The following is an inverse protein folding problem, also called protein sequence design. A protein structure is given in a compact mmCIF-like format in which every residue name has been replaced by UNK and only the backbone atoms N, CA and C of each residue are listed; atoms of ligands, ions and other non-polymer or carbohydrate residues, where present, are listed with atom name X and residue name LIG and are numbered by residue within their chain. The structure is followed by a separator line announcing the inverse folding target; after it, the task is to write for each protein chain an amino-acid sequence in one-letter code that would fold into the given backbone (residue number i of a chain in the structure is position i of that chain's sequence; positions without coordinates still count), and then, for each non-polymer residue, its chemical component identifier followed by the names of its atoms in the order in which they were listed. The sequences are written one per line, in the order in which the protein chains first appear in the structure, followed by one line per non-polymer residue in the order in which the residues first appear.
data_IF_389827966288
#
_entry.id   IF_389827966288
#
_cell.length_a   1.000
_cell.length_b   1.000
_cell.length_c   1.000
_cell.angle_alpha   90.00
_cell.angle_beta   90.00
_cell.angle_gamma   90.00
#
_symmetry.space_group_name_H-M   'P 1'
#
loop_
_entity.id
_entity.type
_entity.pdbx_description
1 polymer ?
#
# COMPACT_ATOMS: atom_id res chain seq x y z
N UNK A 1 -40.12 -4.55 -0.50
CA UNK A 1 -39.71 -5.31 0.79
C UNK A 1 -39.02 -4.52 1.01
N UNK A 2 -39.40 -3.08 1.41
CA UNK A 2 -38.70 -2.23 2.22
C UNK A 2 -38.58 -2.08 3.63
N UNK A 3 -37.70 -1.69 4.92
CA UNK A 3 -37.79 -1.01 5.66
C UNK A 3 -36.41 -0.61 6.44
N UNK A 4 -36.53 0.77 6.20
CA UNK A 4 -35.27 1.50 6.84
C UNK A 4 -36.77 1.71 8.25
N UNK A 5 -35.73 1.76 9.52
CA UNK A 5 -36.07 2.74 10.98
C UNK A 5 -35.84 1.83 11.85
N UNK A 6 -34.89 2.85 12.79
CA UNK A 6 -34.32 2.78 14.27
C UNK A 6 -34.12 2.21 15.28
N UNK A 7 -33.05 2.73 16.34
CA UNK A 7 -32.74 2.06 17.34
C UNK A 7 -33.73 1.89 18.49
N UNK A 8 -33.48 1.01 19.26
CA UNK A 8 -33.94 1.68 20.59
C UNK A 8 -32.35 1.36 21.71
N UNK A 9 -32.04 2.46 22.47
CA UNK A 9 -30.83 2.18 23.35
C UNK A 9 -31.91 1.78 24.38
N UNK A 10 -32.06 1.11 25.24
CA UNK A 10 -32.40 0.97 26.16
C UNK A 10 -31.94 0.58 27.61
N UNK A 11 -32.22 1.91 28.24
CA UNK A 11 -31.97 2.39 29.95
C UNK A 11 -33.13 2.51 30.66
N UNK A 12 -33.22 1.43 31.20
CA UNK A 12 -34.25 1.78 32.43
C UNK A 12 -33.58 2.12 33.91
N UNK A 13 -34.18 3.10 34.62
CA UNK A 13 -33.42 3.16 35.35
C UNK A 13 -34.69 3.41 36.54
N UNK A 14 -34.94 2.45 37.74
CA UNK A 14 -35.81 2.88 39.22
C UNK A 14 -35.17 4.03 39.89
N UNK A 15 -35.88 4.93 40.35
CA UNK A 15 -36.32 5.77 40.77
C UNK A 15 -36.85 5.41 42.53
N UNK A 16 -36.17 5.95 43.59
CA UNK A 16 -36.98 5.70 45.06
C UNK A 16 -36.39 6.63 45.49
N UNK A 17 -36.99 6.83 46.36
CA UNK A 17 -37.27 7.91 47.89
C UNK A 17 -38.48 7.99 48.28
N UNK A 18 -37.91 7.72 49.52
CA UNK A 18 -39.39 7.50 51.15
C UNK A 18 -39.37 8.37 51.90
N UNK A 19 -40.19 9.26 52.77
CA UNK A 19 -40.21 8.97 53.89
C UNK A 19 -41.98 9.98 53.74
N UNK A 20 -43.04 10.36 55.23
CA UNK A 20 -43.06 9.63 56.07
C UNK A 20 -44.58 9.95 56.64
N UNK A 21 -44.98 9.71 57.32
CA UNK A 21 -46.21 9.39 58.00
C UNK A 21 -47.48 8.98 58.61
N UNK A 22 -47.56 8.25 59.09
CA UNK A 22 -48.98 7.96 60.42
C UNK A 22 -50.51 7.22 59.87
N UNK A 23 -50.63 6.54 60.43
CA UNK A 23 -51.96 6.46 60.91
C UNK A 23 -53.26 5.10 60.68
N UNK A 24 -53.68 4.13 61.55
CA UNK A 24 -54.20 2.75 61.74
C UNK A 24 -55.73 3.46 61.66
N UNK A 25 -56.98 2.59 61.46
CA UNK A 25 -56.97 1.23 61.31
C UNK A 25 -57.81 0.73 60.15
N UNK A 26 -58.24 -0.81 60.25
CA UNK A 26 -59.23 -1.92 59.81
C UNK A 26 -59.07 -2.41 58.13
N UNK A 27 -58.57 -3.59 58.16
CA UNK A 27 -59.23 -4.68 57.56
C UNK A 27 -59.61 -5.28 56.14
N UNK A 28 -58.80 -5.96 55.53
CA UNK A 28 -59.41 -6.87 54.36
C UNK A 28 -59.38 -6.57 52.87
N UNK A 29 -58.09 -7.26 52.31
CA UNK A 29 -57.49 -8.06 51.90
C UNK A 29 -56.84 -8.09 50.89
N UNK A 30 -55.32 -8.50 50.77
CA UNK A 30 -54.57 -9.39 49.56
C UNK A 30 -53.83 -7.66 49.24
N UNK A 31 -52.10 -7.43 48.49
CA UNK A 31 -51.32 -6.99 48.81
C UNK A 31 -51.04 -6.51 47.81
N UNK A 32 -50.49 -5.09 47.44
CA UNK A 32 -49.99 -4.66 46.75
C UNK A 32 -48.42 -4.29 46.34
N UNK A 33 -47.71 -4.02 45.46
CA UNK A 33 -46.64 -3.54 44.97
C UNK A 33 -45.37 -2.53 45.68
N UNK A 34 -44.12 -2.72 44.87
CA UNK A 34 -43.44 -1.18 44.95
C UNK A 34 -41.55 -1.42 44.96
N UNK A 35 -40.80 -1.00 44.19
CA UNK A 35 -39.72 -0.79 44.61
C UNK A 35 -38.56 -0.59 45.24
N UNK A 36 -37.01 -0.75 45.01
CA UNK A 36 -35.95 -0.46 45.31
C UNK A 36 -34.41 -0.61 45.02
N UNK A 37 -33.73 -0.24 44.05
CA UNK A 37 -32.39 -0.96 44.01
C UNK A 37 -31.43 -0.66 42.40
N UNK A 38 -30.95 0.59 42.05
CA UNK A 38 -30.21 0.82 41.20
C UNK A 38 -28.42 1.47 41.45
N UNK A 39 -27.80 1.47 42.62
CA UNK A 39 -26.43 2.18 42.90
C UNK A 39 -25.33 1.12 42.90
N UNK A 40 -25.41 -0.16 42.97
CA UNK A 40 -24.39 -0.90 43.28
C UNK A 40 -23.87 -1.06 41.85
N UNK A 41 -24.95 -1.20 40.74
CA UNK A 41 -24.29 -1.35 39.51
C UNK A 41 -23.47 -0.42 38.90
N UNK A 42 -23.36 1.27 39.36
CA UNK A 42 -22.62 1.83 38.65
C UNK A 42 -21.13 2.01 39.00
N UNK A 43 -20.77 1.43 40.09
CA UNK A 43 -19.17 1.53 40.13
C UNK A 43 -18.95 0.28 39.23
N UNK A 44 -19.58 -0.78 39.03
CA UNK A 44 -19.03 -1.75 38.00
C UNK A 44 -18.68 -1.27 36.66
N UNK A 45 -19.72 -0.34 36.12
CA UNK A 45 -19.72 0.39 34.73
C UNK A 45 -18.89 1.48 34.37
N UNK A 46 -17.86 2.08 35.16
CA UNK A 46 -16.92 3.10 35.63
C UNK A 46 -15.69 1.99 35.39
N UNK A 47 -15.16 0.85 36.02
CA UNK A 47 -14.51 0.22 35.87
C UNK A 47 -13.66 -0.72 35.15
N UNK A 48 -14.98 -1.15 33.60
CA UNK A 48 -15.17 -1.95 32.76
C UNK A 48 -14.96 -1.16 31.37
N UNK A 49 -15.23 0.39 31.64
CA UNK A 49 -15.27 1.24 30.69
C UNK A 49 -13.39 1.71 30.46
N UNK A 50 -12.23 1.12 31.43
CA UNK A 50 -11.09 2.09 31.62
C UNK A 50 -10.47 1.09 30.84
N UNK A 51 -10.39 -0.08 31.28
CA UNK A 51 -9.44 -1.44 31.22
C UNK A 51 -9.44 -2.17 30.10
N UNK A 52 -11.32 -2.36 29.14
CA UNK A 52 -11.34 -2.51 28.17
C UNK A 52 -10.49 -2.66 27.01
N UNK A 53 -10.15 -1.30 26.53
CA UNK A 53 -9.65 -0.62 25.51
C UNK A 53 -8.56 -0.74 25.58
N UNK A 54 -7.64 -1.32 25.78
CA UNK A 54 -6.01 -2.57 26.42
C UNK A 54 -6.60 -3.93 26.00
N UNK A 55 -7.14 -4.51 25.40
CA UNK A 55 -6.74 -5.89 25.97
C UNK A 55 -6.82 -6.64 24.32
N UNK A 56 -5.76 -7.01 24.34
CA UNK A 56 -5.38 -8.22 23.14
C UNK A 56 -4.61 -9.22 23.51
N UNK A 57 -5.53 -10.56 24.54
CA UNK A 57 -4.62 -12.12 24.51
C UNK A 57 -5.90 -12.49 25.62
N UNK A 58 -5.63 -14.21 25.04
CA UNK A 58 -6.62 -15.12 25.37
C UNK A 58 -6.30 -15.35 26.67
N UNK A 59 -5.28 -15.41 27.21
CA UNK A 59 -4.53 -15.85 28.42
C UNK A 59 -4.65 -15.01 29.36
N UNK A 60 -4.89 -13.91 29.61
CA UNK A 60 -5.41 -12.85 30.75
C UNK A 60 -6.69 -12.95 30.65
N UNK A 61 -7.46 -13.29 29.85
CA UNK A 61 -9.21 -13.13 30.22
C UNK A 61 -9.42 -14.46 31.00
N UNK A 62 -8.51 -15.51 31.10
CA UNK A 62 -8.70 -16.59 32.43
C UNK A 62 -8.25 -15.91 33.42
N UNK A 63 -6.95 -14.76 33.87
CA UNK A 63 -6.79 -14.76 35.23
C UNK A 63 -8.08 -13.45 35.39
N UNK A 64 -8.09 -12.88 34.99
CA UNK A 64 -9.54 -11.89 35.18
C UNK A 64 -10.12 -12.93 35.81
N UNK A 65 -10.61 -13.67 35.07
CA UNK A 65 -11.82 -14.86 35.88
C UNK A 65 -11.35 -15.40 36.88
N UNK A 66 -10.38 -15.44 36.89
CA UNK A 66 -9.41 -16.04 38.15
C UNK A 66 -9.50 -15.46 39.47
N UNK A 67 -8.88 -14.29 39.10
CA UNK A 67 -9.00 -12.78 40.23
C UNK A 67 -10.60 -12.66 40.94
N UNK A 68 -11.46 -12.27 39.81
CA UNK A 68 -12.75 -12.36 39.94
C UNK A 68 -13.60 -12.92 41.36
N UNK A 69 -13.06 -14.68 40.61
CA UNK A 69 -13.54 -15.85 41.48
C UNK A 69 -12.71 -16.19 42.84
N UNK A 70 -11.55 -15.29 43.03
CA UNK A 70 -10.90 -15.29 43.93
C UNK A 70 -11.43 -14.23 44.92
N UNK A 71 -11.54 -13.08 44.39
CA UNK A 71 -12.04 -11.86 45.38
C UNK A 71 -13.78 -11.83 46.34
N UNK A 72 -14.74 -12.86 45.45
CA UNK A 72 -15.65 -12.64 45.77
C UNK A 72 -15.79 -13.97 46.68
N UNK A 73 -15.35 -14.56 46.84
CA UNK A 73 -15.65 -15.85 47.66
C UNK A 73 -15.41 -15.51 49.35
N UNK A 74 -15.19 -14.29 49.72
CA UNK A 74 -14.29 -13.90 51.31
C UNK A 74 -16.48 -12.92 51.43
N UNK A 75 -16.72 -12.38 50.67
CA UNK A 75 -17.84 -11.83 50.77
C UNK A 75 -19.11 -11.97 49.92
N UNK A 76 -19.60 -12.28 48.82
CA UNK A 76 -20.56 -13.06 48.46
C UNK A 76 -20.21 -14.44 47.46
N UNK A 77 -21.58 -14.45 47.45
CA UNK A 77 -21.36 -16.05 46.47
C UNK A 77 -21.63 -16.01 44.98
N UNK A 78 -20.50 -16.07 44.19
CA UNK A 78 -20.54 -16.27 42.83
C UNK A 78 -21.18 -17.50 41.79
N UNK A 79 -22.58 -17.75 41.51
CA UNK A 79 -23.20 -18.70 40.88
C UNK A 79 -23.18 -19.25 39.72
N UNK A 80 -22.88 -18.15 38.75
CA UNK A 80 -22.60 -18.81 37.24
C UNK A 80 -21.64 -17.50 36.33
N UNK A 81 -21.06 -18.57 35.73
CA UNK A 81 -20.42 -17.54 34.59
C UNK A 81 -20.68 -18.31 33.15
N UNK A 82 -21.48 -17.26 32.32
CA UNK A 82 -21.59 -17.87 30.78
C UNK A 82 -20.77 -17.01 29.90
N UNK A 83 -19.83 -17.45 29.34
CA UNK A 83 -18.85 -16.89 27.78
C UNK A 83 -19.39 -17.69 26.77
N UNK A 84 -19.94 -16.47 25.89
CA UNK A 84 -19.64 -17.02 24.58
C UNK A 84 -19.38 -15.91 23.51
N UNK A 85 -18.64 -16.67 22.68
CA UNK A 85 -17.36 -15.83 21.75
C UNK A 85 -17.68 -16.19 20.19
N UNK A 86 -18.23 -14.88 19.52
CA UNK A 86 -18.94 -15.15 18.44
C UNK A 86 -17.95 -13.81 18.03
N UNK A 87 -17.33 -13.81 16.20
CA UNK A 87 -16.50 -13.03 15.43
C UNK A 87 -16.76 -11.88 15.49
N UNK A 88 -18.14 -11.16 15.82
CA UNK A 88 -18.30 -9.37 16.02
C UNK A 88 -18.93 -8.92 17.30
N UNK A 89 -19.07 -9.95 18.23
CA UNK A 89 -19.81 -9.27 19.47
C UNK A 89 -18.73 -10.31 20.93
N UNK A 90 -18.69 -9.62 21.82
CA UNK A 90 -18.31 -10.37 22.95
C UNK A 90 -19.17 -9.95 23.58
N UNK A 91 -20.26 -10.82 24.70
CA UNK A 91 -21.35 -10.71 25.74
C UNK A 91 -20.64 -11.17 26.94
N UNK A 92 -20.75 -10.97 28.05
CA UNK A 92 -20.20 -11.05 29.74
C UNK A 92 -21.29 -10.83 30.77
N UNK A 93 -22.08 -11.88 30.95
CA UNK A 93 -22.88 -11.75 32.09
C UNK A 93 -22.33 -11.76 33.67
N UNK A 94 -22.77 -11.20 34.50
CA UNK A 94 -22.15 -11.73 36.13
C UNK A 94 -23.13 -11.11 36.96
N UNK A 95 -23.48 -12.40 37.51
CA UNK A 95 -24.53 -12.45 38.91
C UNK A 95 -24.33 -12.30 40.17
N UNK A 96 -24.82 -11.35 40.92
CA UNK A 96 -24.28 -11.56 42.74
C UNK A 96 -25.80 -11.41 43.23
N UNK A 97 -25.50 -12.29 44.64
CA UNK A 97 -26.61 -12.04 45.63
C UNK A 97 -25.93 -12.17 46.77
N UNK A 98 -26.62 -11.31 47.41
CA UNK A 98 -26.30 -10.89 49.00
C UNK A 98 -27.51 -11.13 49.99
N UNK A 99 -28.28 -11.55 51.30
CA UNK A 99 -29.27 -11.61 51.51
C UNK A 99 -29.74 -10.32 52.55
N UNK A 100 -29.20 -9.21 52.07
CA UNK A 100 -30.40 -8.15 52.39
C UNK A 100 -29.75 -6.88 51.25
N UNK A 101 -30.61 -6.60 50.55
CA UNK A 101 -31.13 -5.91 49.57
C UNK A 101 -30.53 -6.56 47.78
N UNK A 102 -31.13 -6.22 46.86
CA UNK A 102 -31.12 -6.62 45.67
C UNK A 102 -30.63 -5.00 44.86
N UNK A 103 -29.63 -5.34 44.01
CA UNK A 103 -29.75 -4.09 43.53
C UNK A 103 -28.99 -4.70 41.49
N UNK A 104 -29.50 -3.61 40.40
CA UNK A 104 -29.44 -4.71 39.43
C UNK A 104 -28.53 -5.37 38.43
N UNK A 105 -29.11 -6.42 37.38
CA UNK A 105 -28.24 -7.12 36.64
C UNK A 105 -27.50 -5.72 35.33
N UNK A 106 -26.44 -5.39 35.14
CA UNK A 106 -25.44 -5.07 33.94
C UNK A 106 -25.94 -5.10 32.67
N UNK A 107 -26.40 -5.21 31.59
CA UNK A 107 -26.23 -6.32 30.20
C UNK A 107 -25.05 -4.81 29.67
N UNK A 108 -23.85 -5.23 28.92
CA UNK A 108 -23.28 -4.39 28.04
C UNK A 108 -22.96 -5.14 26.62
N UNK A 109 -23.77 -4.94 25.67
CA UNK A 109 -23.51 -5.39 24.53
C UNK A 109 -23.46 -4.05 23.15
N UNK A 110 -22.40 -4.50 22.75
CA UNK A 110 -21.90 -3.33 21.69
C UNK A 110 -22.24 -3.80 20.45
N UNK A 111 -22.50 -2.91 19.38
CA UNK A 111 -22.66 -4.01 18.50
C UNK A 111 -21.60 -2.78 17.38
N UNK A 112 -19.96 -3.79 17.52
CA UNK A 112 -18.94 -3.36 16.16
C UNK A 112 -19.98 -3.89 15.03
N UNK A 113 -20.63 -3.14 14.39
CA UNK A 113 -21.12 -3.57 12.71
C UNK A 113 -19.90 -3.16 12.16
N UNK A 114 -18.63 -4.02 12.08
CA UNK A 114 -17.91 -3.99 11.18
C UNK A 114 -17.93 -5.47 10.86
N UNK A 115 -18.70 -5.52 9.08
CA UNK A 115 -18.45 -6.76 8.50
C UNK A 115 -16.97 -6.78 8.06
N UNK A 116 -16.43 -7.78 8.60
CA UNK A 116 -15.27 -8.38 8.66
C UNK A 116 -14.88 -8.75 7.38
N UNK A 117 -15.04 -7.87 6.25
CA UNK A 117 -14.05 -8.62 5.13
C UNK A 117 -12.78 -8.92 5.76
N UNK A 118 -12.42 -9.84 5.32
CA UNK A 118 -11.04 -10.52 5.37
C UNK A 118 -9.79 -9.68 4.91
N UNK A 119 -9.17 -8.35 5.84
CA UNK A 119 -8.77 -7.63 5.11
C UNK A 119 -7.36 -8.36 5.17
N UNK A 120 -7.01 -9.49 4.92
CA UNK A 120 -5.63 -10.15 4.99
C UNK A 120 -4.80 -10.83 3.49
N UNK A 121 -6.09 -10.66 2.76
CA UNK A 121 -5.42 -11.03 1.57
C UNK A 121 -4.58 -9.40 1.03
N UNK A 122 -3.36 -9.36 0.60
CA UNK A 122 -2.88 -8.28 0.15
C UNK A 122 -3.82 -8.40 -1.10
N UNK A 123 -4.36 -7.10 -1.46
CA UNK A 123 -5.02 -6.94 -2.77
C UNK A 123 -4.14 -6.50 -3.58
N UNK A 124 -4.25 -6.87 -5.01
CA UNK A 124 -2.90 -6.93 -5.91
C UNK A 124 -3.03 -5.92 -6.38
N UNK A 125 -2.60 -4.89 -5.94
CA UNK A 125 -2.92 -3.52 -6.41
C UNK A 125 -2.01 -2.89 -7.22
N UNK A 126 -2.23 -2.32 -8.26
CA UNK A 126 -1.04 -1.59 -8.99
C UNK A 126 -1.83 -0.30 -9.68
N UNK A 127 -0.42 0.40 -8.76
CA UNK A 127 -1.00 2.20 -9.03
C UNK A 127 -1.16 2.91 -10.32
N UNK A 128 -1.81 3.70 -10.54
CA UNK A 128 -1.93 4.16 -11.99
C UNK A 128 -2.02 5.56 -12.05
N UNK A 129 -1.65 6.35 -12.72
CA UNK A 129 -2.40 7.53 -12.88
C UNK A 129 -2.83 7.94 -14.49
N UNK A 130 -3.85 8.52 -14.31
CA UNK A 130 -4.84 8.31 -15.69
C UNK A 130 -5.62 9.63 -16.18
N UNK A 131 -6.11 10.20 -16.86
CA UNK A 131 -7.09 10.83 -17.51
C UNK A 131 -8.50 10.40 -18.14
N UNK A 132 -9.35 11.02 -18.24
CA UNK A 132 -10.57 10.47 -19.25
C UNK A 132 -10.30 10.38 -21.00
N UNK A 133 -10.18 9.23 -21.53
CA UNK A 133 -10.27 9.30 -23.01
C UNK A 133 -10.66 10.71 -23.52
N UNK A 134 -11.39 11.54 -23.23
CA UNK A 134 -11.80 12.57 -23.99
C UNK A 134 -11.26 13.63 -22.95
N UNK A 135 -10.36 13.44 -22.38
CA UNK A 135 -9.42 14.44 -21.34
C UNK A 135 -10.30 14.65 -20.14
N UNK A 136 -9.52 15.33 -19.46
CA UNK A 136 -9.95 16.21 -17.74
C UNK A 136 -8.73 15.73 -17.17
N UNK A 137 -9.12 15.90 -15.41
CA UNK A 137 -8.10 16.26 -14.71
C UNK A 137 -6.95 14.86 -14.91
N UNK A 138 -6.00 14.86 -14.54
CA UNK A 138 -5.01 13.67 -13.80
C UNK A 138 -6.03 13.38 -12.44
N UNK A 139 -5.71 11.58 -12.47
CA UNK A 139 -6.53 10.87 -11.41
C UNK A 139 -5.29 9.98 -10.80
N UNK A 140 -4.94 9.64 -9.55
CA UNK A 140 -4.80 8.33 -9.12
C UNK A 140 -5.90 7.48 -9.27
N UNK A 141 -5.05 6.28 -9.79
CA UNK A 141 -5.86 4.81 -9.63
C UNK A 141 -5.52 3.65 -9.30
N UNK A 142 -6.14 2.47 -9.11
CA UNK A 142 -5.68 1.46 -9.00
C UNK A 142 -6.29 0.26 -9.67
N UNK A 143 -5.49 -0.73 -10.32
CA UNK A 143 -5.74 -1.67 -11.24
C UNK A 143 -5.59 -3.73 -9.80
N UNK A 144 -6.45 -4.01 -9.72
CA UNK A 144 -6.53 -5.38 -9.26
C UNK A 144 -6.05 -6.06 -10.36
N UNK A 145 -5.83 -6.25 -11.74
CA UNK A 145 -5.40 -6.93 -12.47
C UNK A 145 -4.26 -6.10 -13.52
N UNK A 146 -3.39 -6.60 -14.20
CA UNK A 146 -2.55 -6.50 -15.21
C UNK A 146 -4.04 -6.14 -16.23
N UNK A 147 -3.74 -5.04 -16.83
CA UNK A 147 -4.57 -4.33 -18.21
C UNK A 147 -6.34 -4.34 -17.71
N UNK A 148 -6.61 -4.43 -16.08
CA UNK A 148 -7.90 -4.47 -15.62
C UNK A 148 -8.57 -3.11 -15.55
N UNK A 149 -10.01 -2.83 -15.05
CA UNK A 149 -10.40 -1.53 -14.59
C UNK A 149 -9.12 -0.99 -13.43
N UNK A 150 -10.04 0.48 -13.77
CA UNK A 150 -9.30 1.16 -12.85
C UNK A 150 -10.19 2.02 -11.87
N UNK A 151 -9.96 1.49 -10.56
CA UNK A 151 -10.42 1.91 -9.23
C UNK A 151 -9.85 3.78 -9.23
N UNK A 152 -11.12 4.81 -9.07
CA UNK A 152 -10.12 5.86 -9.13
C UNK A 152 -10.75 6.45 -7.90
N UNK A 153 -9.56 6.10 -7.16
CA UNK A 153 -9.15 6.28 -5.56
C UNK A 153 -9.38 8.21 -5.27
N UNK A 154 -8.44 8.82 -6.35
CA UNK A 154 -8.49 10.33 -5.68
C UNK A 154 -9.74 10.86 -6.07
N UNK A 155 -10.45 10.29 -7.36
CA UNK A 155 -12.10 11.12 -7.41
C UNK A 155 -12.84 10.68 -6.57
N UNK A 156 -12.49 9.41 -5.77
CA UNK A 156 -13.70 9.03 -4.96
C UNK A 156 -13.84 9.64 -3.29
N UNK A 157 -12.18 9.91 -2.98
CA UNK A 157 -11.85 10.53 -1.69
C UNK A 157 -11.20 11.72 -2.41
N UNK A 158 -11.51 12.92 -2.09
CA UNK A 158 -10.49 14.19 -2.38
C UNK A 158 -9.33 14.58 -1.11
N UNK A 159 -9.53 14.12 -0.41
CA UNK A 159 -7.87 13.79 0.49
C UNK A 159 -6.97 13.16 0.06
N UNK A 160 -7.38 12.26 -1.16
CA UNK A 160 -6.80 11.13 -1.84
C UNK A 160 -5.17 12.35 -2.38
N UNK A 161 -4.53 12.57 -2.82
CA UNK A 161 -3.87 13.14 -3.95
C UNK A 161 -3.44 12.91 -5.36
N UNK A 162 -4.09 13.41 -6.26
CA UNK A 162 -4.40 12.79 -7.74
C UNK A 162 -2.92 12.47 -8.81
N UNK A 163 -1.55 12.29 -7.66
CA UNK A 163 -0.88 11.64 -7.77
C UNK A 163 0.16 10.55 -7.47
N UNK A 164 0.79 9.63 -7.21
CA UNK A 164 1.79 8.88 -6.55
C UNK A 164 2.85 9.54 -5.30
N UNK A 165 3.40 10.57 -6.06
CA UNK A 165 4.79 11.49 -5.39
C UNK A 165 3.91 11.93 -4.34
N UNK A 166 2.76 12.76 -4.31
CA UNK A 166 2.23 13.48 -3.56
C UNK A 166 1.62 11.98 -2.22
N UNK A 167 0.58 11.11 -3.12
CA UNK A 167 0.29 9.95 -2.35
C UNK A 167 1.64 9.57 -1.32
N UNK A 168 2.42 9.12 -1.55
CA UNK A 168 3.33 8.86 -0.63
C UNK A 168 4.18 9.92 -0.03
N UNK A 169 3.80 10.55 0.19
CA UNK A 169 4.30 12.08 1.03
C UNK A 169 3.39 12.08 1.95
N UNK A 170 1.67 11.51 1.55
CA UNK A 170 0.71 12.10 2.52
C UNK A 170 0.87 10.97 3.64
N UNK A 171 1.81 10.04 3.98
CA UNK A 171 1.68 9.58 5.28
C UNK A 171 0.38 8.12 5.18
N UNK A 172 0.36 7.48 6.33
CA UNK A 172 0.66 5.58 6.55
C UNK A 172 -0.84 5.62 6.77
N UNK A 173 -1.97 6.49 6.37
CA UNK A 173 -3.73 6.39 6.49
C UNK A 173 -3.91 6.01 4.58
N UNK A 174 -3.53 6.55 3.99
CA UNK A 174 -3.69 6.90 2.64
C UNK A 174 -4.08 5.21 2.08
N UNK A 175 -3.33 4.06 2.44
CA UNK A 175 -2.99 2.78 1.91
C UNK A 175 -4.35 2.33 2.60
N UNK A 176 -4.61 2.82 3.81
CA UNK A 176 -6.65 2.07 4.02
C UNK A 176 -7.26 2.98 3.86
N UNK A 177 -7.32 3.85 3.44
CA UNK A 177 -7.89 4.36 2.57
C UNK A 177 -8.22 3.94 1.21
N UNK A 178 -6.97 3.79 0.30
CA UNK A 178 -7.00 2.91 -0.78
C UNK A 178 -8.11 1.47 -0.85
N UNK A 179 -7.43 0.89 0.28
CA UNK A 179 -8.19 -0.14 0.22
C UNK A 179 -9.78 -0.39 0.86
N UNK A 180 -10.44 0.90 1.34
CA UNK A 180 -11.45 0.78 1.64
C UNK A 180 -12.35 1.25 0.33
N UNK A 181 -11.85 1.98 -0.57
CA UNK A 181 -12.28 2.56 -1.89
C UNK A 181 -12.93 1.43 -2.79
N UNK A 182 -11.49 0.69 -3.19
CA UNK A 182 -11.14 -0.55 -3.90
C UNK A 182 -12.22 -1.63 -3.23
N UNK A 183 -12.38 -1.70 -2.22
CA UNK A 183 -13.48 -3.09 -1.64
C UNK A 183 -14.83 -2.63 -1.40
N UNK A 184 -15.35 -1.10 -1.81
CA UNK A 184 -16.69 -0.24 -1.88
C UNK A 184 -16.89 -0.43 -3.20
N UNK A 185 -16.03 -0.65 -4.52
CA UNK A 185 -16.10 -0.80 -5.33
C UNK A 185 -16.88 0.14 -6.36
N UNK A 186 -16.65 1.05 -6.05
CA UNK A 186 -17.05 2.83 -6.47
C UNK A 186 -16.52 3.13 -7.39
N UNK A 187 -16.71 4.13 -8.26
CA UNK A 187 -16.31 4.72 -9.34
C UNK A 187 -15.01 4.23 -10.20
N UNK A 188 -15.03 3.15 -10.96
CA UNK A 188 -14.80 1.96 -11.59
C UNK A 188 -14.74 2.88 -13.37
N UNK A 189 -13.42 3.06 -13.66
CA UNK A 189 -13.36 3.04 -15.15
C UNK A 189 -13.18 1.67 -16.04
N UNK A 190 -13.38 1.67 -17.08
CA UNK A 190 -12.92 0.67 -17.79
C UNK A 190 -11.65 1.22 -18.82
N UNK A 191 -10.58 0.30 -19.07
CA UNK A 191 -9.26 0.94 -19.35
C UNK A 191 -9.46 1.33 -20.83
N UNK A 192 -10.53 0.88 -21.42
CA UNK A 192 -10.55 1.34 -22.71
C UNK A 192 -10.79 3.19 -22.84
N UNK A 193 -11.83 3.50 -21.70
CA UNK A 193 -12.19 4.95 -21.31
C UNK A 193 -11.11 6.19 -20.84
N UNK A 194 -10.06 5.15 -20.39
CA UNK A 194 -8.78 6.30 -20.11
C UNK A 194 -7.91 6.30 -21.15
N UNK A 195 -6.97 7.19 -20.59
CA UNK A 195 -5.63 7.35 -20.87
C UNK A 195 -4.85 7.13 -19.96
N UNK A 196 -3.82 6.92 -19.85
CA UNK A 196 -2.78 6.17 -18.83
C UNK A 196 -1.86 7.28 -18.97
N UNK A 197 -1.28 7.92 -17.79
CA UNK A 197 -0.15 8.75 -17.78
C UNK A 197 1.29 8.01 -17.37
N UNK A 198 2.39 8.41 -16.65
CA UNK A 198 3.16 7.74 -16.25
C UNK A 198 3.16 7.21 -15.07
N UNK A 199 2.94 6.28 -14.24
CA UNK A 199 2.32 6.45 -13.01
C UNK A 199 3.09 6.96 -11.85
N UNK A 200 4.35 7.55 -11.95
CA UNK A 200 4.80 8.28 -11.34
C UNK A 200 5.71 9.75 -11.88
N UNK A 201 5.05 10.71 -11.83
CA UNK A 201 5.04 12.36 -12.40
C UNK A 201 6.65 13.03 -10.96
N UNK A 202 6.88 13.61 -11.53
CA UNK A 202 8.03 14.83 -10.84
C UNK A 202 8.39 14.40 -9.48
N UNK A 203 9.69 12.65 -9.90
CA UNK A 203 10.23 12.54 -8.38
C UNK A 203 11.17 13.64 -8.10
N UNK A 204 11.75 13.71 -6.94
CA UNK A 204 12.79 14.53 -6.41
C UNK A 204 13.99 13.91 -7.32
N UNK A 205 14.16 12.42 -7.38
CA UNK A 205 15.77 11.76 -7.98
C UNK A 205 15.17 10.59 -9.05
N UNK A 206 15.77 10.32 -10.16
CA UNK A 206 15.69 9.11 -10.71
C UNK A 206 17.45 8.95 -11.09
N UNK A 207 17.29 7.96 -9.70
CA UNK A 207 18.75 6.97 -9.80
C UNK A 207 19.45 6.45 -10.30
N UNK A 208 20.03 6.22 -11.38
CA UNK A 208 20.37 4.79 -12.55
C UNK A 208 21.90 3.83 -11.71
N UNK A 209 21.57 2.75 -12.41
CA UNK A 209 23.07 1.80 -12.20
C UNK A 209 23.66 1.18 -12.99
N UNK A 210 24.73 1.62 -13.84
CA UNK A 210 25.04 1.37 -14.69
C UNK A 210 26.10 0.25 -14.60
N UNK A 211 26.39 -0.88 -15.40
CA UNK A 211 26.98 -1.90 -15.42
C UNK A 211 26.83 -2.88 -14.39
N UNK A 212 24.98 -3.55 -14.19
CA UNK A 212 24.43 -3.86 -13.28
C UNK A 212 23.85 -5.33 -13.62
N UNK A 213 23.98 -5.98 -14.87
CA UNK A 213 23.75 -6.73 -15.15
C UNK A 213 24.74 -7.72 -15.75
N UNK A 214 25.44 -8.71 -15.22
CA UNK A 214 26.16 -9.87 -15.75
C UNK A 214 26.49 -9.93 -17.18
N UNK A 215 25.25 -10.51 -17.85
CA UNK A 215 25.11 -10.45 -19.55
C UNK A 215 25.76 -9.43 -19.94
N UNK A 216 25.27 -8.06 -19.82
CA UNK A 216 25.89 -7.02 -19.88
C UNK A 216 26.89 -6.19 -19.61
N UNK A 217 27.95 -6.96 -18.99
CA UNK A 217 29.41 -6.83 -18.41
C UNK A 217 30.04 -7.96 -19.44
N UNK A 218 29.34 -9.07 -19.66
CA UNK A 218 29.99 -9.93 -20.63
C UNK A 218 30.10 -9.71 -22.20
N UNK A 219 28.77 -9.18 -22.91
CA UNK A 219 28.81 -8.64 -23.91
C UNK A 219 29.99 -7.70 -24.73
N UNK A 220 30.37 -7.30 -23.64
CA UNK A 220 31.32 -5.67 -23.76
C UNK A 220 32.56 -6.26 -23.53
N UNK A 221 33.01 -7.47 -22.84
CA UNK A 221 34.11 -8.03 -22.23
C UNK A 221 35.10 -7.19 -21.56
N UNK A 222 34.14 -6.80 -20.45
CA UNK A 222 34.83 -6.27 -19.20
C UNK A 222 34.50 -7.03 -18.08
N UNK A 223 35.34 -6.47 -17.01
CA UNK A 223 35.07 -7.06 -15.52
C UNK A 223 34.09 -6.41 -14.81
N UNK A 224 33.40 -7.13 -14.17
CA UNK A 224 32.06 -6.86 -13.30
C UNK A 224 32.40 -5.63 -12.11
N UNK A 225 31.94 -4.66 -12.03
CA UNK A 225 32.30 -3.48 -10.83
C UNK A 225 32.30 -3.73 -9.61
N UNK A 226 33.38 -3.75 -9.12
CA UNK A 226 33.20 -3.54 -7.74
C UNK A 226 32.91 -2.86 -6.85
N UNK A 227 31.67 -1.69 -7.43
CA UNK A 227 31.23 -0.72 -6.45
C UNK A 227 30.59 -0.56 -7.81
N UNK A 228 28.27 -0.27 -7.49
CA UNK A 228 27.92 0.39 -8.06
C UNK A 228 28.53 1.93 -9.10
N UNK A 229 27.96 1.76 -10.57
CA UNK A 229 28.58 3.16 -10.95
C UNK A 229 26.51 3.93 -11.00
N UNK A 230 26.77 4.90 -10.35
CA UNK A 230 25.32 5.68 -9.95
C UNK A 230 25.76 7.04 -11.11
N UNK A 231 24.51 7.34 -11.85
CA UNK A 231 24.01 7.98 -12.47
C UNK A 231 22.60 8.58 -12.58
N UNK A 232 22.19 9.73 -13.11
CA UNK A 232 20.88 10.39 -13.07
C UNK A 232 20.46 10.36 -14.02
N UNK A 233 19.15 10.07 -14.04
CA UNK A 233 18.06 11.05 -15.60
C UNK A 233 17.38 12.01 -14.67
N UNK A 234 17.22 13.18 -15.73
CA UNK A 234 16.27 14.31 -15.18
C UNK A 234 14.54 13.80 -15.13
N UNK A 235 13.91 14.29 -13.33
CA UNK A 235 12.49 13.86 -13.99
C UNK A 235 11.44 14.46 -14.76
N UNK A 236 12.26 15.30 -15.87
CA UNK A 236 11.44 15.72 -16.65
C UNK A 236 11.66 15.10 -17.97
N UNK A 237 12.48 13.99 -18.50
CA UNK A 237 12.44 12.86 -19.23
C UNK A 237 11.38 11.51 -18.97
N UNK A 238 10.72 11.70 -17.97
CA UNK A 238 9.81 10.92 -18.17
C UNK A 238 8.22 10.76 -18.58
N UNK A 239 8.21 9.68 -19.15
CA UNK A 239 6.95 9.90 -20.21
C UNK A 239 6.35 8.32 -20.13
N UNK A 240 5.20 8.20 -20.31
CA UNK A 240 4.37 7.40 -19.81
C UNK A 240 3.92 5.79 -20.51
N UNK A 241 3.14 4.89 -20.40
CA UNK A 241 3.51 3.78 -21.20
C UNK A 241 2.20 4.11 -22.83
N UNK A 242 2.90 3.98 -23.61
CA UNK A 242 2.28 4.53 -24.97
C UNK A 242 3.06 5.67 -25.28
N UNK A 243 3.77 6.07 -25.12
CA UNK A 243 4.45 7.38 -25.84
C UNK A 243 4.90 7.44 -26.98
N UNK A 244 4.83 8.17 -27.63
CA UNK A 244 5.67 8.64 -28.56
C UNK A 244 6.66 9.81 -28.10
N UNK A 245 8.33 9.26 -28.49
CA UNK A 245 9.04 9.68 -27.94
C UNK A 245 10.15 10.34 -29.42
N UNK A 246 10.21 11.67 -28.96
CA UNK A 246 11.07 12.22 -30.57
C UNK A 246 12.31 11.69 -30.38
N UNK A 247 12.94 11.28 -31.65
CA UNK A 247 14.30 11.10 -31.64
C UNK A 247 15.11 12.38 -31.64
N UNK A 248 16.02 12.46 -30.56
CA UNK A 248 17.04 13.68 -30.49
C UNK A 248 17.37 13.83 -31.58
N UNK A 249 17.38 14.98 -32.72
CA UNK A 249 18.47 15.24 -33.60
C UNK A 249 19.92 15.23 -32.97
N UNK A 250 20.18 15.12 -32.26
CA UNK A 250 21.61 15.19 -31.68
C UNK A 250 22.17 13.91 -31.79
N UNK A 251 21.43 13.05 -31.57
CA UNK A 251 22.22 12.10 -31.78
C UNK A 251 21.67 11.01 -33.05
N UNK A 252 22.17 10.35 -33.36
CA UNK A 252 22.34 9.10 -34.41
C UNK A 252 22.20 7.79 -33.83
N UNK A 253 22.85 7.40 -32.16
CA UNK A 253 23.38 6.22 -31.65
C UNK A 253 22.52 6.51 -30.55
N UNK A 254 20.75 6.47 -30.53
CA UNK A 254 19.71 6.02 -29.65
C UNK A 254 19.34 4.62 -29.36
N UNK A 255 19.74 4.57 -28.32
CA UNK A 255 19.37 2.74 -27.94
C UNK A 255 18.67 2.49 -26.69
N UNK A 256 18.07 1.35 -26.51
CA UNK A 256 17.06 0.72 -25.38
C UNK A 256 17.45 0.03 -24.41
N UNK A 257 17.07 -0.02 -23.12
CA UNK A 257 17.81 -0.63 -22.19
C UNK A 257 16.61 -0.62 -21.33
N UNK A 258 15.81 -1.92 -21.49
CA UNK A 258 15.08 -2.21 -20.50
C UNK A 258 15.29 -2.58 -18.92
N UNK A 259 14.60 -1.84 -17.91
CA UNK A 259 15.08 -2.00 -16.50
C UNK A 259 13.92 -2.26 -15.59
N UNK A 260 14.14 -2.97 -14.42
CA UNK A 260 13.52 -2.68 -12.97
C UNK A 260 13.63 -1.45 -12.83
N UNK A 261 12.41 -0.84 -12.32
CA UNK A 261 12.35 0.53 -11.29
C UNK A 261 12.03 0.14 -10.21
N UNK A 262 12.83 0.91 -8.95
CA UNK A 262 12.23 0.63 -7.80
C UNK A 262 11.87 1.96 -7.37
N UNK A 263 10.16 2.05 -7.08
CA UNK A 263 9.89 3.13 -6.39
C UNK A 263 10.16 3.28 -4.98
N UNK A 264 10.57 4.38 -4.40
CA UNK A 264 10.82 4.37 -2.71
C UNK A 264 9.30 4.65 -2.35
N UNK A 265 9.00 3.89 -1.09
CA UNK A 265 7.84 4.70 -0.47
C UNK A 265 8.11 5.46 0.74
N UNK A 266 9.18 4.98 1.53
CA UNK A 266 9.58 5.62 3.06
C UNK A 266 11.19 6.54 2.87
N UNK A 267 11.18 7.66 3.23
CA UNK A 267 11.86 8.03 3.25
C UNK A 267 13.35 7.42 4.15
N UNK A 268 14.85 7.96 3.91
CA UNK A 268 15.77 6.99 4.82
C UNK A 268 16.94 7.44 4.10
N UNK A 269 18.25 7.51 5.23
CA UNK A 269 19.73 7.94 4.92
C UNK A 269 20.21 7.27 6.06
N UNK A 270 21.22 6.61 5.53
CA UNK A 270 22.22 5.49 5.95
C UNK A 270 21.43 4.24 6.31
N UNK A 271 20.67 3.62 5.32
CA UNK A 271 19.34 2.72 5.22
C UNK A 271 20.30 1.49 5.07
N UNK A 272 20.64 0.74 6.97
CA UNK A 272 21.18 -0.48 6.54
C UNK A 272 20.81 -1.71 5.32
N UNK A 273 21.29 -2.50 4.77
CA UNK A 273 20.71 -3.40 4.13
C UNK A 273 20.10 -4.54 3.93
N UNK A 274 19.63 -4.71 4.93
CA UNK A 274 18.42 -5.66 5.87
C UNK A 274 17.06 -4.60 6.02
N UNK A 275 17.60 -3.51 6.22
CA UNK A 275 15.97 -2.57 6.29
C UNK A 275 15.82 -2.26 4.82
N UNK A 276 16.46 -1.81 3.62
CA UNK A 276 16.19 -1.86 2.29
C UNK A 276 15.07 -1.97 1.92
N UNK A 277 14.51 -2.95 1.78
CA UNK A 277 13.69 -3.70 1.12
C UNK A 277 12.41 -2.96 1.83
N UNK A 278 12.22 -2.53 3.01
CA UNK A 278 10.80 -1.59 3.99
C UNK A 278 10.55 -0.63 3.72
N UNK A 279 11.82 0.24 2.95
CA UNK A 279 11.91 1.64 1.96
C UNK A 279 11.01 1.63 0.97
N UNK A 280 10.88 0.65 -0.12
CA UNK A 280 10.33 -0.22 -1.27
C UNK A 280 8.81 0.15 -1.18
N UNK A 281 8.36 1.13 -1.89
CA UNK A 281 6.82 1.06 -2.32
C UNK A 281 6.30 -0.24 -3.44
N UNK A 282 6.95 -0.11 -4.87
CA UNK A 282 7.08 -1.51 -5.49
C UNK A 282 8.13 -0.76 -6.68
N UNK A 283 7.29 -2.17 -7.75
CA UNK A 283 8.29 -1.83 -8.95
C UNK A 283 7.49 -1.39 -10.26
N UNK A 284 8.54 -0.35 -11.17
CA UNK A 284 7.59 -0.58 -12.83
C UNK A 284 8.54 -1.26 -13.59
N UNK A 285 8.10 -0.99 -14.69
CA UNK A 285 8.79 -0.87 -16.47
C UNK A 285 9.81 0.13 -16.33
N UNK A 286 11.40 -0.11 -16.58
CA UNK A 286 11.60 1.78 -17.55
C UNK A 286 12.27 1.20 -18.37
N UNK A 287 12.46 1.85 -19.08
CA UNK A 287 13.27 1.83 -20.74
C UNK A 287 14.45 3.35 -20.05
N UNK A 288 15.82 2.98 -20.08
CA UNK A 288 16.87 4.17 -19.93
C UNK A 288 17.47 4.16 -21.63
N UNK A 289 16.36 4.94 -21.76
CA UNK A 289 16.78 5.55 -23.67
C UNK A 289 17.97 6.19 -23.72
N UNK A 290 19.04 5.97 -24.47
CA UNK A 290 20.65 6.40 -24.22
C UNK A 290 21.01 6.61 -25.92
N UNK A 291 21.28 8.31 -25.80
CA UNK A 291 22.23 8.20 -26.72
C UNK A 291 23.82 7.70 -26.67
N UNK A 292 24.40 6.84 -27.02
CA UNK A 292 25.71 6.12 -26.83
C UNK A 292 26.40 7.34 -27.25
N UNK A 293 26.48 8.31 -28.62
CA UNK A 293 27.92 9.13 -28.77
C UNK A 293 27.76 9.92 -27.41
N UNK A 294 26.74 10.78 -27.35
CA UNK A 294 26.77 11.21 -25.81
C UNK A 294 27.30 10.61 -24.64
N UNK A 295 26.92 9.88 -24.47
CA UNK A 295 27.32 8.87 -23.60
C UNK A 295 28.61 8.82 -23.16
N UNK A 296 29.62 7.89 -24.22
CA UNK A 296 30.66 7.48 -24.53
C UNK A 296 31.72 8.76 -25.02
N UNK A 297 31.27 9.47 -26.16
CA UNK A 297 32.07 10.49 -26.76
C UNK A 297 32.50 11.66 -26.32
N UNK A 298 30.97 12.11 -25.38
CA UNK A 298 30.78 13.79 -25.32
C UNK A 298 30.98 13.89 -23.77
N UNK A 299 30.60 15.41 -22.99
CA UNK A 299 30.25 15.79 -21.77
C UNK A 299 31.30 15.11 -20.94
N UNK A 300 32.56 15.03 -21.23
CA UNK A 300 33.68 14.66 -20.26
C UNK A 300 33.22 13.18 -19.93
N UNK A 301 32.69 12.08 -20.50
CA UNK A 301 32.49 10.79 -19.91
C UNK A 301 31.16 10.91 -18.66
N UNK A 302 30.79 12.04 -18.28
CA UNK A 302 29.69 11.84 -17.82
C UNK A 302 28.14 11.63 -18.81
N UNK A 303 27.31 10.55 -17.48
CA UNK A 303 26.51 9.73 -19.01
C UNK A 303 25.27 11.09 -18.70
N UNK A 304 24.74 11.78 -18.07
CA UNK A 304 23.73 12.81 -17.48
C UNK A 304 22.90 13.12 -18.84
N UNK A 305 23.88 13.81 -19.99
CA UNK A 305 23.13 14.38 -20.95
C UNK A 305 23.11 13.27 -21.80
N UNK A 306 23.64 11.66 -21.90
CA UNK A 306 23.58 11.08 -22.46
C UNK A 306 21.98 9.93 -22.77
N UNK A 307 21.62 10.24 -21.44
CA UNK A 307 20.39 9.38 -20.28
C UNK A 307 19.23 10.46 -20.19
N UNK A 308 19.51 11.81 -20.45
CA UNK A 308 18.08 12.62 -19.46
C UNK A 308 17.42 13.47 -21.19
N UNK A 309 17.61 12.99 -22.41
CA UNK A 309 17.07 13.53 -23.15
C UNK A 309 15.51 13.40 -23.16
N UNK A 310 14.90 14.88 -23.77
CA UNK A 310 13.37 14.45 -23.30
C UNK A 310 12.83 13.09 -23.98
N UNK A 311 11.45 12.69 -23.03
CA UNK A 311 11.06 11.53 -23.46
C UNK A 311 12.12 10.13 -23.39
N UNK A 312 13.44 10.44 -22.84
CA UNK A 312 14.23 9.17 -22.66
C UNK A 312 13.93 8.49 -21.41
N UNK A 313 12.93 8.87 -20.93
CA UNK A 313 12.03 7.35 -19.35
C UNK A 313 11.01 6.85 -19.59
N UNK A 314 10.57 6.59 -20.98
CA UNK A 314 9.09 5.74 -20.58
C UNK A 314 9.55 5.00 -19.40
N UNK A 315 8.19 5.20 -18.31
CA UNK A 315 7.77 4.68 -16.94
C UNK A 315 6.25 3.94 -16.90
N UNK A 316 6.21 2.83 -16.70
CA UNK A 316 4.96 2.63 -16.78
C UNK A 316 5.40 0.81 -16.69
N UNK A 317 3.83 0.57 -17.08
CA UNK A 317 2.38 0.80 -17.13
C UNK A 317 1.75 1.46 -15.52
N UNK A 318 1.89 0.80 -14.33
CA UNK A 318 1.85 0.76 -13.54
C UNK A 318 3.12 0.72 -12.08
N UNK A 319 2.74 1.32 -11.36
CA UNK A 319 3.75 1.13 -9.92
C UNK A 319 2.65 -0.18 -9.19
N UNK A 320 3.81 -1.72 -8.70
CA UNK A 320 3.26 -2.56 -8.44
C UNK A 320 3.48 -2.90 -7.11
N UNK A 321 2.38 -2.75 -6.22
CA UNK A 321 2.98 -2.72 -4.49
C UNK A 321 3.79 -3.59 -4.36
N UNK A 322 4.91 -3.78 -3.74
CA UNK A 322 6.08 -4.95 -3.89
C UNK A 322 5.21 -5.96 -2.67
N UNK A 323 4.31 -6.27 -1.95
CA UNK A 323 3.63 -7.09 -1.56
C UNK A 323 2.94 -8.32 -3.24
N UNK A 324 3.15 -7.83 -4.17
CA UNK A 324 2.71 -8.33 -5.43
C UNK A 324 3.80 -9.52 -5.93
N UNK A 325 4.96 -8.64 -5.63
CA UNK A 325 6.27 -9.05 -6.29
C UNK A 325 6.87 -9.67 -5.34
N UNK A 326 6.58 -10.96 -4.94
CA UNK A 326 7.27 -11.73 -3.91
C UNK A 326 8.76 -12.00 -3.94
N UNK A 327 9.70 -11.98 -4.98
CA UNK A 327 11.12 -12.00 -5.14
C UNK A 327 11.54 -10.67 -6.75
N UNK A 328 11.96 -10.31 -6.58
CA UNK A 328 12.23 -8.74 -7.16
C UNK A 328 13.68 -8.95 -8.29
N UNK A 329 13.88 -9.94 -7.70
CA UNK A 329 15.47 -10.84 -8.08
C UNK A 329 15.51 -12.25 -9.13
N UNK A 330 14.10 -12.45 -9.24
CA UNK A 330 14.02 -13.46 -10.12
C UNK A 330 12.65 -13.63 -11.17
N UNK A 331 13.15 -11.88 -11.76
CA UNK A 331 11.79 -12.02 -12.69
C UNK A 331 12.75 -12.37 -14.15
N UNK A 332 11.82 -12.61 -14.84
CA UNK A 332 12.31 -12.40 -16.46
C UNK A 332 11.85 -11.06 -17.11
N UNK A 333 12.69 -10.44 -17.75
CA UNK A 333 12.98 -9.09 -18.41
C UNK A 333 13.51 -9.24 -20.11
N UNK A 334 12.62 -8.27 -20.77
CA UNK A 334 12.10 -8.73 -22.14
C UNK A 334 12.45 -7.32 -22.63
N UNK A 335 13.01 -7.30 -23.43
CA UNK A 335 12.45 -5.85 -24.65
C UNK A 335 12.54 -6.35 -26.35
N UNK A 336 11.75 -6.42 -27.10
CA UNK A 336 11.32 -6.47 -28.59
C UNK A 336 11.16 -5.12 -29.08
N UNK A 337 12.13 -4.94 -30.40
CA UNK A 337 12.19 -3.38 -30.91
C UNK A 337 11.41 -4.11 -32.52
N UNK A 338 10.44 -3.28 -32.79
CA UNK A 338 9.75 -3.87 -34.55
C UNK A 338 9.08 -5.46 -33.80
N UNK A 339 8.51 -5.81 -32.98
CA UNK A 339 8.38 -7.26 -32.61
C UNK A 339 9.75 -8.09 -32.51
N UNK A 340 10.93 -8.18 -32.95
CA UNK A 340 11.80 -9.09 -32.68
C UNK A 340 12.43 -8.74 -31.38
N UNK A 341 13.01 -9.91 -30.64
CA UNK A 341 13.39 -9.85 -29.17
C UNK A 341 15.17 -9.40 -29.29
N UNK A 342 15.12 -8.15 -28.49
CA UNK A 342 16.63 -7.38 -28.62
C UNK A 342 17.11 -7.42 -26.88
N UNK A 343 16.56 -7.65 -26.07
CA UNK A 343 16.93 -8.50 -24.62
C UNK A 343 16.28 -9.70 -23.92
N UNK A 344 16.71 -10.52 -23.76
CA UNK A 344 15.88 -11.67 -22.71
C UNK A 344 16.77 -12.47 -22.12
N UNK A 345 15.96 -11.76 -20.46
CA UNK A 345 17.33 -11.86 -18.91
C UNK A 345 16.12 -12.18 -18.00
N UNK A 346 17.19 -12.66 -17.07
CA UNK A 346 16.10 -12.74 -15.88
C UNK A 346 17.05 -11.86 -14.50
N UNK A 347 16.22 -10.83 -14.16
CA UNK A 347 16.57 -9.74 -12.60
C UNK A 347 17.54 -10.43 -11.71
N UNK A 348 18.01 -11.85 -11.83
CA UNK A 348 18.70 -12.57 -11.17
C UNK A 348 19.98 -12.84 -11.38
N UNK A 349 20.46 -12.06 -12.22
CA UNK A 349 21.89 -11.33 -12.80
C UNK A 349 22.32 -10.23 -12.31
N UNK A 350 21.57 -9.42 -11.75
CA UNK A 350 21.87 -8.20 -10.95
C UNK A 350 22.68 -8.37 -10.34
N UNK A 351 24.28 -7.83 -10.40
CA UNK A 351 25.34 -7.67 -9.63
C UNK A 351 25.13 -7.15 -8.45
N UNK A 352 24.82 -5.90 -8.53
CA UNK A 352 24.04 -5.11 -6.82
C UNK A 352 23.14 -5.47 -7.06
N UNK A 353 22.57 -6.28 -5.83
CA UNK A 353 21.04 -6.63 -5.56
C UNK A 353 20.44 -5.10 -5.28
N UNK A 354 18.85 -5.00 -5.37
CA UNK A 354 18.15 -4.01 -4.38
C UNK A 354 18.54 -3.54 -3.36
N UNK A 355 18.74 -5.02 -2.39
CA UNK A 355 18.76 -3.72 -1.16
C UNK A 355 20.47 -3.38 -0.69
N UNK A 356 20.99 -3.90 -1.40
CA UNK A 356 22.86 -3.22 -1.43
C UNK A 356 22.23 -1.67 -2.27
N UNK A 357 22.11 -1.69 -3.68
CA UNK A 357 21.80 -0.78 -4.09
C UNK A 357 21.34 0.77 -3.40
N UNK A 358 19.93 0.31 -2.75
CA UNK A 358 19.45 1.65 -1.68
C UNK A 358 20.23 1.92 -0.81
N UNK A 359 20.69 0.73 0.10
CA UNK A 359 21.91 0.63 1.01
C UNK A 359 23.27 1.55 0.36
N UNK A 360 23.84 1.56 -0.28
CA UNK A 360 24.90 2.16 -0.92
C UNK A 360 24.13 3.49 -1.14
N UNK A 361 23.53 4.00 -2.02
CA UNK A 361 23.23 5.41 -2.52
C UNK A 361 22.54 5.95 -1.55
N UNK A 362 22.06 5.35 -0.40
CA UNK A 362 21.30 6.46 0.95
C UNK A 362 22.92 6.91 2.09
N UNK A 363 23.92 6.72 1.54
CA UNK A 363 25.19 6.72 2.34
C UNK A 363 25.39 8.23 1.99
N UNK A 364 25.14 8.75 0.32
CA UNK A 364 25.52 9.72 0.01
C UNK A 364 24.62 10.84 -0.01
N UNK A 365 22.88 10.16 -0.32
CA UNK A 365 22.04 11.01 -0.23
C UNK A 365 20.94 10.38 1.06
N UNK A 366 19.75 11.20 1.06
CA UNK A 366 18.25 10.79 1.83
C UNK A 366 17.56 10.29 0.41
N UNK A 367 17.52 9.10 0.60
CA UNK A 367 15.75 8.61 -0.22
C UNK A 367 15.13 8.98 -0.02
N UNK A 368 13.86 9.98 -0.64
CA UNK A 368 12.46 10.18 -0.48
C UNK A 368 11.36 9.48 -1.00
N UNK A 369 9.88 9.33 -0.46
CA UNK A 369 8.66 8.71 -1.18
C UNK A 369 8.97 9.60 -2.25
N UNK A 370 8.69 8.33 -3.21
CA UNK A 370 8.52 8.41 -4.85
C UNK A 370 9.66 8.70 -5.80
N UNK A 371 10.95 8.72 -4.80
CA UNK A 371 12.57 8.66 -5.76
C UNK A 371 11.95 6.88 -6.51
N UNK A 372 12.91 7.39 -7.63
CA UNK A 372 12.82 6.09 -8.15
C UNK A 372 14.66 5.30 -8.46
N UNK A 373 14.32 4.57 -8.52
CA UNK A 373 15.91 3.97 -8.77
C UNK A 373 16.02 2.75 -9.94
N UNK A 374 16.35 3.08 -11.11
CA UNK A 374 16.93 2.27 -12.34
C UNK A 374 17.58 1.50 -12.00
N UNK A 375 17.37 -0.05 -12.07
CA UNK A 375 18.61 -0.83 -11.54
C UNK A 375 19.41 -1.41 -12.12
N UNK A 376 19.98 -0.86 -13.67
CA UNK A 376 20.47 -1.46 -14.54
C UNK A 376 19.86 -2.31 -15.61
N UNK A 377 20.50 -2.33 -16.44
CA UNK A 377 19.63 -3.19 -18.44
C UNK A 377 20.60 -4.85 -17.98
N UNK A 378 19.63 -5.57 -18.97
CA UNK A 378 20.65 -7.05 -19.43
C UNK A 378 21.13 -6.70 -20.79
N UNK A 379 22.45 -7.60 -20.94
CA UNK A 379 22.85 -7.97 -22.35
C UNK A 379 21.94 -7.63 -23.80
N UNK A 380 22.50 -7.46 -24.93
CA UNK A 380 21.46 -7.12 -25.48
C UNK A 380 21.03 -5.72 -26.35
N UNK A 381 21.46 -4.74 -25.84
CA UNK A 381 21.52 -3.68 -25.77
C UNK A 381 22.21 -3.31 -27.52
N UNK A 382 21.80 -2.39 -28.11
CA UNK A 382 21.69 -1.84 -29.70
C UNK A 382 23.48 -1.52 -29.99
N UNK A 383 24.50 -0.75 -29.54
CA UNK A 383 25.39 -0.81 -29.24
C UNK A 383 26.67 -2.05 -29.41
N UNK A 384 26.03 -2.76 -28.94
CA UNK A 384 27.19 -4.31 -28.78
C UNK A 384 26.91 -5.03 -29.63
N UNK A 385 25.86 -5.50 -30.53
CA UNK A 385 25.28 -5.98 -31.47
C UNK A 385 26.46 -5.61 -32.52
N UNK A 386 26.72 -6.76 -33.40
CA UNK A 386 27.27 -7.29 -34.69
C UNK A 386 26.59 -7.25 -35.79
N UNK A 387 26.18 -5.96 -36.74
CA UNK A 387 26.64 -4.89 -36.72
C UNK A 387 26.04 -4.48 -35.47
N UNK A 388 26.64 -2.35 -34.85
CA UNK A 388 25.78 -2.26 -33.94
C UNK A 388 24.08 -2.05 -35.16
N UNK A 389 23.33 -1.94 -34.07
CA UNK A 389 21.80 -1.09 -34.03
C UNK A 389 21.32 -0.28 -33.41
N UNK A 390 20.56 1.03 -33.74
CA UNK A 390 19.97 1.75 -33.02
C UNK A 390 18.88 2.47 -33.51
N UNK A 391 17.83 2.79 -32.74
CA UNK A 391 16.64 3.06 -32.97
C UNK A 391 16.37 4.71 -33.98
N UNK A 392 15.54 4.53 -35.03
CA UNK A 392 15.00 5.29 -35.90
C UNK A 392 13.54 5.85 -35.63
N UNK A 393 13.40 6.66 -36.62
CA UNK A 393 11.94 7.40 -36.64
C UNK A 393 11.04 5.86 -36.89
N UNK A 394 9.68 6.04 -36.21
CA UNK A 394 8.85 4.48 -36.56
C UNK A 394 9.14 3.25 -35.85
N UNK A 395 10.63 3.17 -35.13
CA UNK A 395 10.45 2.20 -34.13
C UNK A 395 9.44 2.00 -33.00
N UNK A 396 9.41 0.56 -32.75
CA UNK A 396 8.29 0.41 -31.93
C UNK A 396 8.84 -0.28 -30.38
N UNK A 397 9.42 0.00 -29.48
CA UNK A 397 9.84 -0.77 -28.25
C UNK A 397 8.98 -0.98 -27.28
N UNK A 398 9.11 -2.45 -27.01
CA UNK A 398 7.94 -3.33 -26.22
C UNK A 398 9.02 -3.76 -25.33
N UNK A 399 8.98 -3.43 -23.63
CA UNK A 399 9.54 -3.74 -22.70
C UNK A 399 8.50 -4.33 -21.67
N UNK A 400 9.07 -5.65 -21.14
CA UNK A 400 7.89 -6.37 -20.49
C UNK A 400 8.90 -6.79 -18.86
N UNK A 401 8.45 -6.82 -18.00
CA UNK A 401 8.70 -7.57 -16.95
C UNK A 401 7.81 -8.45 -16.30
N UNK A 402 8.04 -9.65 -15.92
CA UNK A 402 6.95 -10.72 -15.31
C UNK A 402 6.65 -9.92 -14.22
N UNK A 403 4.85 -10.08 -13.81
CA UNK A 403 4.49 -9.58 -12.64
C UNK A 403 4.16 -7.92 -12.34
N UNK A 404 5.37 -7.24 -12.91
CA UNK A 404 5.04 -6.10 -13.26
C UNK A 404 4.52 -4.83 -14.06
N UNK A 405 4.49 -6.00 -15.62
CA UNK A 405 3.82 -5.57 -16.29
C UNK A 405 4.92 -5.01 -17.66
N UNK A 406 4.03 -4.73 -18.58
CA UNK A 406 4.34 -4.42 -20.27
C UNK A 406 4.33 -2.71 -20.80
N UNK A 407 5.04 -2.03 -21.29
CA UNK A 407 5.19 -0.69 -21.70
C UNK A 407 5.58 -0.94 -23.01
N UNK A 408 4.59 0.03 -24.15
CA UNK A 408 5.25 0.36 -25.67
C UNK A 408 5.70 1.65 -25.65
N UNK A 409 6.41 2.20 -26.26
CA UNK A 409 7.07 3.61 -26.92
C UNK A 409 6.99 3.15 -28.28
N UNK A 410 7.00 4.71 -29.02
CA UNK A 410 6.78 4.84 -30.43
C UNK A 410 8.06 5.48 -30.58
N UNK A 411 8.94 5.66 -31.17
CA UNK A 411 10.11 6.83 -31.83
C UNK A 411 9.30 7.41 -32.76
N UNK A 412 9.41 9.00 -33.28
CA UNK A 412 8.90 9.74 -33.57
C UNK A 412 9.50 10.63 -34.31
#
# INVERSE_FOLDING_TARGET
MLAILDMPLYLRFPFDKVRQGQAVPHRQSESEIGYTGLHATHLFLLFTSLELQRMKSRTILRDLIQKVRYENKRNMSLIQTNEKIRTSRLELSLTFSSNKQKWNSVCLSQYTNRRNFSVASTLNMRFVQFTGSKGGPQRLGVQLAEDGDIFDISGVDSSIPNSLVKFLKSGDDMMEKTKRIVAEGKSVFALSEVRLLPPLTSPDKIACVGLNYKGHCDEQNIPYPKEPVFFSKWSSCIVGPNASVELPSVTKEFDWEVELAVVIGKQGKDIRKKDAINHVFGYSVAVDLTARDWQKKRNGGQWLLGKSMDGACPLGPAVVIKEVVPDPHTLPIRCKVNGEVKQDANTNELINRIDFIISYLSRCCTLLPGDVILTGTPSGVGLYRNPPEFLKAGDIIESEIEGVGKLKTIIV
#
